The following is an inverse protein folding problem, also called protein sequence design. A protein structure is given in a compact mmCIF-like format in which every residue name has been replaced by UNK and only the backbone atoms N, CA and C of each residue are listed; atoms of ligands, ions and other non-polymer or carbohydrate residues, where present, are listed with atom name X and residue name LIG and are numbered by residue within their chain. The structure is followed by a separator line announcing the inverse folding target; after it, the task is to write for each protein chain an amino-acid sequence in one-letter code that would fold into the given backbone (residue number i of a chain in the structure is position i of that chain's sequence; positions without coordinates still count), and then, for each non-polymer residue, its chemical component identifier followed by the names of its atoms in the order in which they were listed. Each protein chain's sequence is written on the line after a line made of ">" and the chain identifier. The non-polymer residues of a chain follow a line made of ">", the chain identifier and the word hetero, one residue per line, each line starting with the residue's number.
data_IF_939407544758
#
_entry.id   IF_939407544758
#
_cell.length_a   1.000
_cell.length_b   1.000
_cell.length_c   1.000
_cell.angle_alpha   90.00
_cell.angle_beta   90.00
_cell.angle_gamma   90.00
#
_symmetry.space_group_name_H-M   'P 1'
#
loop_
_entity.id
_entity.type
_entity.pdbx_description
1 polymer ?
#
# COMPACT_ATOMS: atom_id res chain seq x y z
N UNK A 1 10.93 -26.90 26.32
CA UNK A 1 9.40 -27.16 26.10
C UNK A 1 8.38 -26.69 26.88
N UNK A 2 9.29 -24.87 26.76
CA UNK A 2 8.75 -23.81 27.51
C UNK A 2 8.64 -22.45 26.28
N UNK A 3 9.21 -22.72 25.58
CA UNK A 3 9.39 -21.49 24.02
C UNK A 3 8.35 -21.66 23.53
N UNK A 4 7.10 -22.02 23.40
CA UNK A 4 6.27 -21.61 22.55
C UNK A 4 5.34 -21.04 23.49
N UNK A 5 5.48 -21.34 24.86
CA UNK A 5 4.31 -20.50 25.57
C UNK A 5 4.97 -18.87 25.33
N UNK A 6 5.76 -18.38 25.00
CA UNK A 6 6.59 -17.14 24.90
C UNK A 6 6.19 -16.98 23.10
N UNK A 7 6.35 -17.72 22.54
CA UNK A 7 6.21 -17.41 20.71
C UNK A 7 5.09 -17.49 20.48
N UNK A 8 3.90 -18.22 20.81
CA UNK A 8 2.51 -17.90 20.82
C UNK A 8 1.82 -16.57 20.57
N UNK A 9 1.86 -16.11 22.16
CA UNK A 9 1.37 -15.18 22.37
C UNK A 9 1.80 -13.94 21.61
N UNK A 10 3.48 -13.42 21.48
CA UNK A 10 3.91 -13.18 20.61
C UNK A 10 3.94 -12.57 19.15
N UNK A 11 3.54 -13.87 18.51
CA UNK A 11 2.90 -13.87 17.30
C UNK A 11 1.46 -13.55 17.16
N UNK A 12 0.83 -13.84 17.71
CA UNK A 12 -0.65 -13.36 17.30
C UNK A 12 -0.79 -11.59 18.10
N UNK A 13 0.21 -11.20 18.69
CA UNK A 13 0.23 -10.01 18.54
C UNK A 13 0.62 -9.35 17.51
N UNK A 14 2.03 -9.83 16.94
CA UNK A 14 2.63 -9.18 15.55
C UNK A 14 1.49 -9.51 14.38
N UNK A 15 0.66 -10.37 14.33
CA UNK A 15 -0.37 -10.73 13.09
C UNK A 15 -0.99 -9.25 13.53
N UNK A 16 -1.35 -9.24 15.16
CA UNK A 16 -2.65 -7.97 14.91
C UNK A 16 -2.08 -6.82 14.98
N UNK A 17 -1.15 -6.40 15.10
CA UNK A 17 -0.15 -4.99 14.86
C UNK A 17 -0.48 -5.35 13.63
N UNK A 18 0.40 -5.88 12.93
CA UNK A 18 0.13 -5.94 11.49
C UNK A 18 -1.16 -5.36 10.88
N UNK A 19 -2.23 -6.17 11.06
CA UNK A 19 -3.29 -6.27 10.69
C UNK A 19 -3.92 -4.64 11.36
N UNK A 20 -3.84 -3.99 12.05
CA UNK A 20 -3.97 -3.35 12.39
C UNK A 20 -3.28 -1.60 11.37
N UNK A 21 -2.10 -1.64 11.54
CA UNK A 21 -1.46 -0.91 10.85
C UNK A 21 -1.97 -1.21 9.29
N UNK A 22 -2.15 -2.06 8.78
CA UNK A 22 -2.79 -2.35 7.39
C UNK A 22 -4.20 -2.06 7.34
N UNK A 23 -5.12 -1.94 8.32
CA UNK A 23 -6.58 -1.09 7.97
C UNK A 23 -6.30 0.34 7.99
N UNK A 24 -4.76 1.07 9.15
CA UNK A 24 -4.89 1.66 9.02
C UNK A 24 -4.69 2.51 8.47
N UNK A 25 -3.44 1.81 7.43
CA UNK A 25 -3.05 2.58 5.77
C UNK A 25 -4.15 2.55 4.64
N UNK A 26 -5.24 1.68 4.86
CA UNK A 26 -6.59 1.57 4.08
C UNK A 26 -7.28 2.56 4.43
N UNK A 27 -7.51 3.02 5.37
CA UNK A 27 -8.68 3.95 6.22
C UNK A 27 -7.55 5.40 6.05
N UNK A 28 -6.66 5.32 5.19
CA UNK A 28 -5.93 6.95 5.44
C UNK A 28 -5.51 7.42 4.08
N UNK A 29 -6.44 6.65 2.70
CA UNK A 29 -6.60 7.28 1.82
C UNK A 29 -5.23 7.23 1.17
N UNK A 30 -4.02 6.69 1.47
CA UNK A 30 -2.81 6.33 0.65
C UNK A 30 -3.03 6.06 -0.75
N UNK A 31 -3.92 5.41 -1.10
CA UNK A 31 -4.87 3.99 -1.96
C UNK A 31 -4.86 5.37 -2.93
N UNK A 32 -5.51 6.38 -2.58
CA UNK A 32 -6.33 7.15 -3.86
C UNK A 32 -5.31 7.97 -4.96
N UNK A 33 -4.29 8.36 -4.02
CA UNK A 33 -3.08 8.73 -4.78
C UNK A 33 -2.27 7.67 -6.02
N UNK A 34 -2.30 6.48 -5.56
CA UNK A 34 -1.96 5.85 -6.69
C UNK A 34 -2.70 5.32 -7.81
N UNK A 35 -4.43 5.48 -7.41
CA UNK A 35 -5.28 5.14 -8.26
C UNK A 35 -5.04 6.70 -9.42
N UNK A 36 -4.60 7.75 -9.28
CA UNK A 36 -4.66 9.13 -9.86
C UNK A 36 -3.39 8.68 -10.65
N UNK A 37 -2.51 8.07 -10.47
CA UNK A 37 -0.77 8.42 -10.82
C UNK A 37 -1.25 6.92 -12.29
N UNK A 38 -2.13 5.66 -11.48
CA UNK A 38 -2.49 4.94 -12.53
C UNK A 38 -2.93 4.96 -13.13
N UNK A 39 -4.10 6.04 -13.62
CA UNK A 39 -5.07 6.56 -14.53
C UNK A 39 -4.09 7.35 -15.27
N UNK A 40 -2.91 7.98 -14.96
CA UNK A 40 -2.02 8.97 -15.59
C UNK A 40 -1.06 8.13 -16.29
N UNK A 41 -0.87 6.68 -16.08
CA UNK A 41 0.46 5.95 -16.91
C UNK A 41 -0.11 5.47 -17.96
N UNK A 42 -2.04 5.33 -17.38
CA UNK A 42 -2.40 4.30 -18.81
C UNK A 42 -3.03 5.31 -19.69
N UNK A 43 -3.41 6.04 -19.31
CA UNK A 43 -3.81 7.00 -20.73
C UNK A 43 -2.10 7.89 -20.82
N UNK A 44 -1.42 7.89 -20.46
CA UNK A 44 -0.28 8.49 -20.92
C UNK A 44 0.46 8.12 -22.53
N UNK A 45 0.40 6.99 -22.31
CA UNK A 45 0.90 5.97 -23.57
C UNK A 45 0.16 6.49 -24.77
N UNK A 46 -1.05 6.72 -24.75
CA UNK A 46 -1.76 7.05 -26.09
C UNK A 46 -1.99 8.52 -26.46
N UNK A 47 -1.47 9.43 -25.74
CA UNK A 47 -1.15 11.29 -25.78
C UNK A 47 0.37 11.29 -26.75
N UNK A 48 -0.02 11.40 -28.23
CA UNK A 48 1.25 12.36 -28.67
C UNK A 48 1.85 13.07 -28.33
N UNK A 49 3.12 12.98 -27.70
CA UNK A 49 3.82 14.18 -27.25
C UNK A 49 4.14 15.57 -28.08
N UNK A 50 3.06 16.32 -27.91
CA UNK A 50 3.00 17.46 -28.71
C UNK A 50 4.32 18.43 -28.64
N UNK A 51 5.46 18.06 -28.58
CA UNK A 51 6.83 18.88 -27.85
C UNK A 51 7.07 20.16 -29.30
N UNK A 52 5.67 20.93 -29.75
CA UNK A 52 6.21 22.47 -29.99
C UNK A 52 6.69 22.95 -29.16
N UNK A 53 8.17 22.62 -28.77
CA UNK A 53 8.82 24.14 -28.29
C UNK A 53 9.13 24.77 -29.56
N UNK A 54 9.11 26.19 -29.16
CA UNK A 54 9.08 27.36 -29.58
C UNK A 54 11.11 27.39 -30.25
#
# INVERSE_FOLDING_TARGET
>A
MTDFFYLIPISIILGLLGLLVFLWTLRNGQYDDLDGASERLLYEDDRPRNDARP
#
